data_IF_820048941949
#
_entry.id   IF_820048941949
#
_cell.length_a   1.000
_cell.length_b   1.000
_cell.length_c   1.000
_cell.angle_alpha   90.00
_cell.angle_beta   90.00
_cell.angle_gamma   90.00
#
_symmetry.space_group_name_H-M   'P 1'
#
loop_
_entity.id
_entity.type
_entity.pdbx_description
1 polymer ?
#
# COMPACT_ATOMS: atom_id res chain seq x y z
N UNK A 1 2.04 6.27 -9.62
CA UNK A 1 0.68 6.81 -8.93
C UNK A 1 -0.25 5.72 -8.35
N UNK A 2 -0.68 5.20 -9.63
CA UNK A 2 -1.67 4.21 -9.63
C UNK A 2 -0.96 2.61 -9.36
N UNK A 3 -0.04 2.51 -8.51
CA UNK A 3 0.60 1.39 -8.55
C UNK A 3 1.56 1.04 -6.95
N UNK A 4 1.31 0.34 -6.44
CA UNK A 4 2.73 -0.70 -5.29
C UNK A 4 3.44 -1.60 -6.10
N UNK A 5 4.64 -1.37 -5.98
CA UNK A 5 5.18 -2.64 -6.31
C UNK A 5 6.17 -3.10 -4.83
N UNK A 6 6.00 -4.66 -4.80
CA UNK A 6 6.26 -5.47 -3.56
C UNK A 6 7.94 -6.10 -3.97
N UNK A 7 8.85 -5.89 -3.60
CA UNK A 7 9.88 -6.28 -3.93
C UNK A 7 10.15 -7.67 -2.65
N UNK A 8 9.90 -9.20 -2.72
CA UNK A 8 10.75 -10.38 -2.60
C UNK A 8 11.74 -10.46 -2.49
N UNK A 9 13.18 -10.51 -1.42
CA UNK A 9 13.96 -10.99 -2.08
C UNK A 9 14.63 -12.33 -0.83
N UNK A 10 14.68 -13.10 -1.76
CA UNK A 10 15.50 -14.57 -0.93
C UNK A 10 16.92 -14.38 -0.41
N UNK A 11 16.76 -14.11 0.83
CA UNK A 11 18.60 -13.89 1.66
C UNK A 11 19.03 -15.17 1.95
N UNK A 12 18.18 -16.44 1.62
CA UNK A 12 18.41 -17.93 2.34
C UNK A 12 20.19 -18.37 2.23
N UNK A 13 20.69 -17.61 1.24
CA UNK A 13 21.88 -18.35 0.93
C UNK A 13 23.22 -17.35 1.59
N UNK A 14 22.51 -15.94 1.93
CA UNK A 14 23.96 -15.11 2.59
C UNK A 14 23.33 -15.88 4.33
N UNK A 15 21.86 -15.48 4.55
CA UNK A 15 21.77 -16.17 5.82
C UNK A 15 22.91 -17.83 6.50
N UNK A 16 22.38 -18.45 5.38
CA UNK A 16 23.21 -19.75 5.56
C UNK A 16 25.04 -19.80 5.77
N UNK A 17 25.40 -18.52 4.70
CA UNK A 17 26.89 -18.16 4.94
C UNK A 17 26.93 -17.56 5.90
N UNK A 18 26.29 -16.42 6.67
CA UNK A 18 26.24 -16.22 7.62
C UNK A 18 26.74 -17.01 9.19
N UNK A 19 25.87 -18.11 8.88
CA UNK A 19 26.11 -19.42 10.08
C UNK A 19 26.69 -19.81 10.27
N UNK A 20 27.25 -20.57 8.79
CA UNK A 20 28.78 -21.15 8.09
C UNK A 20 29.95 -20.45 8.39
N UNK A 21 29.70 -18.86 9.18
CA UNK A 21 30.93 -17.98 8.81
C UNK A 21 31.67 -17.95 7.49
N UNK A 22 31.27 -18.37 6.58
CA UNK A 22 32.21 -17.85 5.59
C UNK A 22 31.50 -16.54 4.35
N UNK A 23 32.02 -15.84 3.61
CA UNK A 23 32.46 -15.20 3.07
C UNK A 23 31.90 -15.41 1.22
N UNK A 24 30.81 -14.91 0.93
CA UNK A 24 30.09 -15.14 -0.66
C UNK A 24 30.62 -14.17 -1.30
N UNK A 25 31.21 -14.39 -2.38
CA UNK A 25 31.75 -13.20 -3.46
C UNK A 25 30.87 -13.53 -4.14
N UNK A 26 30.08 -12.23 -4.59
CA UNK A 26 28.93 -11.88 -5.01
C UNK A 26 27.69 -13.26 -5.66
N UNK A 27 27.21 -12.75 -4.26
CA UNK A 27 26.06 -13.79 -4.15
C UNK A 27 24.79 -13.44 -4.86
N UNK A 28 24.25 -14.39 -5.61
CA UNK A 28 23.10 -14.22 -6.54
C UNK A 28 22.21 -14.19 -5.83
N UNK A 29 21.35 -12.89 -5.33
CA UNK A 29 19.85 -12.96 -5.26
C UNK A 29 18.85 -13.49 -5.80
N UNK A 30 17.65 -14.06 -5.44
CA UNK A 30 16.49 -14.10 -6.10
C UNK A 30 15.29 -13.17 -5.71
N UNK A 31 15.26 -12.36 -6.52
CA UNK A 31 13.67 -11.55 -6.05
C UNK A 31 12.76 -11.64 -7.00
N UNK A 32 11.26 -11.38 -6.53
CA UNK A 32 10.27 -11.16 -7.46
C UNK A 32 9.21 -9.92 -7.12
N UNK A 33 9.22 -9.39 -7.95
CA UNK A 33 8.39 -8.02 -7.90
C UNK A 33 6.90 -8.30 -8.18
N UNK A 34 6.11 -7.83 -6.87
CA UNK A 34 5.00 -8.00 -7.27
C UNK A 34 4.21 -6.83 -7.61
N UNK A 35 3.39 -6.54 -8.17
CA UNK A 35 2.68 -4.98 -8.68
C UNK A 35 1.01 -5.14 -8.24
N UNK A 36 0.82 -4.52 -7.42
CA UNK A 36 -0.76 -4.11 -7.12
C UNK A 36 -0.96 -2.79 -7.78
N UNK A 37 -2.07 -2.80 -8.69
CA UNK A 37 -2.24 -1.59 -9.49
C UNK A 37 -4.10 -1.08 -9.34
N UNK A 38 -3.62 0.09 -9.09
CA UNK A 38 -5.56 0.44 -8.94
C UNK A 38 -5.58 0.96 -10.28
N UNK A 39 -7.61 0.31 -10.34
CA UNK A 39 -8.00 1.21 -11.80
C UNK A 39 -8.63 2.17 -11.35
N UNK A 40 -8.67 3.36 -12.90
CA UNK A 40 -9.34 4.41 -13.14
C UNK A 40 -9.08 5.44 -11.89
N UNK A 41 -8.04 5.60 -11.56
CA UNK A 41 -7.55 6.68 -10.35
C UNK A 41 -7.25 7.64 -11.33
N UNK A 42 -7.38 8.77 -10.65
CA UNK A 42 -7.37 10.08 -10.85
C UNK A 42 -5.82 10.29 -11.57
N UNK A 43 -5.69 10.46 -12.79
CA UNK A 43 -3.96 10.66 -13.10
C UNK A 43 -3.40 12.02 -12.84
N UNK A 44 -4.24 12.82 -12.11
CA UNK A 44 -3.71 14.06 -11.72
C UNK A 44 -3.67 14.39 -10.34
N UNK A 45 -4.26 13.44 -9.64
CA UNK A 45 -3.58 13.27 -8.04
C UNK A 45 -2.09 13.44 -7.61
N UNK A 46 -2.25 14.18 -7.34
CA UNK A 46 -0.87 14.69 -6.70
C UNK A 46 -0.44 14.31 -4.98
N UNK A 47 0.42 13.64 -4.96
CA UNK A 47 1.06 13.86 -3.69
C UNK A 47 1.30 14.67 -2.83
N UNK A 48 0.90 14.84 -2.00
CA UNK A 48 1.33 15.87 -0.69
C UNK A 48 1.81 15.43 0.62
N UNK A 49 2.49 16.03 1.66
CA UNK A 49 3.12 15.66 2.50
C UNK A 49 2.16 16.35 3.46
N UNK A 50 1.83 14.88 4.77
CA UNK A 50 1.20 15.70 6.04
C UNK A 50 2.41 15.01 7.02
N UNK A 51 2.03 15.51 8.38
CA UNK A 51 2.74 15.22 9.52
C UNK A 51 4.45 15.40 9.08
N UNK A 52 5.08 16.80 8.64
CA UNK A 52 6.14 17.34 8.40
C UNK A 52 7.29 16.74 9.41
N UNK A 53 8.62 16.22 9.40
CA UNK A 53 9.42 15.85 10.56
C UNK A 53 10.25 17.32 10.78
N UNK A 54 10.41 16.78 11.90
CA UNK A 54 11.77 18.38 12.29
C UNK A 54 13.38 18.18 11.57
N UNK A 55 13.42 16.98 11.11
CA UNK A 55 14.49 16.75 10.14
C UNK A 55 14.42 16.41 8.91
N UNK A 56 15.12 17.10 8.08
CA UNK A 56 15.18 17.05 6.39
C UNK A 56 16.13 15.98 5.94
N UNK A 57 16.30 15.30 5.11
CA UNK A 57 17.65 14.79 4.49
C UNK A 57 18.15 15.53 3.18
N UNK A 58 19.62 14.84 3.32
CA UNK A 58 20.44 15.46 2.07
C UNK A 58 20.82 14.17 1.62
N UNK A 59 20.92 14.36 -0.43
CA UNK A 59 21.11 13.44 -0.87
C UNK A 59 22.73 13.38 -2.10
N UNK A 60 23.71 13.73 -1.17
CA UNK A 60 24.74 13.36 -2.48
C UNK A 60 25.12 12.16 -2.91
N UNK A 61 24.30 11.95 -4.32
CA UNK A 61 24.40 11.07 -5.13
C UNK A 61 25.76 10.84 -5.89
N UNK A 62 26.57 9.99 -6.55
CA UNK A 62 27.61 10.47 -6.86
C UNK A 62 28.44 11.63 -7.36
N UNK A 63 29.12 11.78 -8.63
CA UNK A 63 30.19 13.25 -8.33
C UNK A 63 29.53 14.07 -9.32
N UNK A 64 28.06 14.14 -10.15
CA UNK A 64 27.63 15.21 -10.39
C UNK A 64 26.70 15.70 -9.17
N UNK A 65 27.19 17.23 -9.23
CA UNK A 65 26.68 17.69 -8.24
C UNK A 65 25.15 18.44 -8.47
N UNK A 66 24.83 18.31 -10.05
CA UNK A 66 23.39 18.42 -10.31
C UNK A 66 22.09 18.00 -10.09
N UNK A 67 22.42 16.32 -9.48
CA UNK A 67 21.96 15.37 -9.04
C UNK A 67 21.66 15.33 -7.56
N UNK A 68 22.42 16.13 -6.76
CA UNK A 68 22.38 16.50 -5.49
C UNK A 68 20.84 17.46 -5.06
N UNK A 69 20.41 16.79 -3.99
CA UNK A 69 19.09 17.81 -3.37
C UNK A 69 19.30 18.01 -1.81
N UNK A 70 20.01 18.60 -1.36
CA UNK A 70 19.47 19.29 -0.33
C UNK A 70 18.39 20.43 0.43
N UNK A 71 17.94 19.96 1.97
CA UNK A 71 16.82 19.87 2.92
C UNK A 71 15.22 19.71 2.09
N UNK A 72 15.69 18.12 1.89
CA UNK A 72 14.35 17.22 1.35
C UNK A 72 13.39 17.22 2.89
N UNK A 73 12.21 17.38 2.93
CA UNK A 73 11.43 17.26 3.88
C UNK A 73 11.21 15.76 4.00
N UNK A 74 11.02 15.38 5.15
CA UNK A 74 10.48 14.01 5.69
C UNK A 74 8.96 14.35 5.92
N UNK A 75 8.08 13.60 5.74
CA UNK A 75 6.74 13.35 6.92
C UNK A 75 6.37 12.15 6.48
N UNK A 76 5.60 11.93 7.95
CA UNK A 76 5.02 10.65 8.85
C UNK A 76 3.88 9.91 7.91
N UNK A 77 3.07 11.04 6.62
CA UNK A 77 2.13 10.65 5.93
C UNK A 77 2.17 11.20 4.80
N UNK A 78 1.93 10.36 3.56
CA UNK A 78 1.45 10.99 2.09
C UNK A 78 0.18 10.42 1.69
N UNK A 79 -0.42 12.17 1.31
CA UNK A 79 -1.95 12.12 0.92
C UNK A 79 -2.09 12.45 -0.41
N UNK A 80 -3.07 11.79 -1.55
CA UNK A 80 -3.50 11.53 -2.79
C UNK A 80 -5.26 12.40 -2.78
N UNK A 81 -5.32 13.47 -2.92
CA UNK A 81 -6.72 13.95 -2.52
C UNK A 81 -7.33 13.61 -4.16
N UNK A 82 -8.32 13.62 -3.83
CA UNK A 82 -9.38 13.08 -5.08
C UNK A 82 -8.86 11.61 -6.06
N UNK A 83 -8.04 11.15 -5.03
CA UNK A 83 -7.65 9.73 -5.89
C UNK A 83 -8.73 8.65 -6.83
N UNK A 84 -9.60 8.89 -6.31
CA UNK A 84 -10.95 8.58 -7.12
C UNK A 84 -11.94 9.74 -6.96
N UNK A 85 -12.65 9.95 -7.80
CA UNK A 85 -13.83 10.90 -7.35
C UNK A 85 -14.20 11.43 -6.29
N UNK A 86 -14.19 12.22 -5.43
CA UNK A 86 -14.39 12.06 -3.64
C UNK A 86 -14.08 10.73 -3.02
N UNK A 87 -12.34 10.40 -3.41
CA UNK A 87 -12.06 9.58 -2.46
C UNK A 87 -11.04 9.94 -2.51
N UNK A 88 -10.14 10.13 -1.22
CA UNK A 88 -8.62 10.24 -0.48
C UNK A 88 -7.99 9.04 -0.28
N UNK A 89 -6.85 9.01 -0.99
CA UNK A 89 -5.59 7.79 -0.07
C UNK A 89 -4.63 8.39 0.78
N UNK A 90 -4.67 8.08 1.68
CA UNK A 90 -3.39 8.37 2.33
C UNK A 90 -2.29 6.96 2.70
N UNK A 91 -0.81 7.46 2.82
CA UNK A 91 -0.20 6.43 3.15
C UNK A 91 0.56 6.76 4.43
N UNK A 92 0.72 5.62 5.71
CA UNK A 92 1.36 5.80 6.59
C UNK A 92 2.42 4.88 7.01
N UNK A 93 3.66 5.41 7.63
CA UNK A 93 4.44 4.51 7.97
C UNK A 93 4.30 4.36 9.58
N UNK A 94 3.32 2.82 9.66
CA UNK A 94 3.48 2.35 11.13
C UNK A 94 4.63 1.56 11.71
N UNK A 95 5.27 1.90 11.54
CA UNK A 95 6.56 1.50 12.61
C UNK A 95 7.28 0.36 11.79
N UNK A 96 7.06 -0.83 11.61
CA UNK A 96 7.46 -2.13 11.03
C UNK A 96 6.77 -2.13 9.64
N UNK A 97 5.45 -1.39 9.49
CA UNK A 97 4.54 -1.48 8.55
C UNK A 97 3.81 -0.53 7.84
N UNK A 98 4.14 -0.68 6.44
CA UNK A 98 3.28 0.59 5.63
C UNK A 98 1.55 -0.17 5.25
N UNK A 99 1.29 1.16 5.77
CA UNK A 99 -0.40 1.05 5.34
C UNK A 99 -0.80 1.91 4.85
N UNK A 100 -1.91 1.67 4.12
CA UNK A 100 -2.48 2.95 3.12
C UNK A 100 -4.04 2.91 3.61
N UNK A 101 -5.29 4.19 3.33
CA UNK A 101 -6.15 4.05 4.21
C UNK A 101 -7.09 4.98 3.17
N UNK A 102 -8.04 4.43 2.87
CA UNK A 102 -8.71 5.35 1.36
C UNK A 102 -10.14 6.20 2.54
N UNK A 103 -10.11 7.61 2.54
CA UNK A 103 -11.18 8.29 3.09
C UNK A 103 -12.40 8.46 1.97
N UNK A 104 -13.26 8.20 2.17
CA UNK A 104 -14.70 8.33 1.04
C UNK A 104 -15.33 9.42 1.61
N UNK A 105 -15.50 10.32 0.90
CA UNK A 105 -16.54 11.57 1.03
C UNK A 105 -18.05 11.15 1.06
N UNK A 106 -18.59 11.77 2.15
CA UNK A 106 -20.65 11.61 2.04
C UNK A 106 -20.96 11.54 0.43
N UNK A 107 -21.54 10.09 0.32
CA UNK A 107 -22.36 10.36 -1.55
C UNK A 107 -21.39 9.91 -2.08
N UNK A 108 -20.19 9.88 -1.89
CA UNK A 108 -19.08 8.96 -3.10
C UNK A 108 -18.87 7.25 -3.07
N UNK A 109 -18.95 7.02 -4.07
CA UNK A 109 -18.91 5.43 -4.30
C UNK A 109 -17.83 4.47 -3.99
N UNK A 110 -17.97 4.40 -2.79
CA UNK A 110 -16.44 3.31 -2.92
C UNK A 110 -16.04 2.48 -3.72
N UNK A 111 -17.38 1.57 -4.03
CA UNK A 111 -16.96 0.77 -5.61
C UNK A 111 -15.97 1.08 -6.80
N UNK A 112 -15.67 2.47 -6.20
CA UNK A 112 -14.75 2.77 -7.79
C UNK A 112 -13.44 2.05 -7.28
N UNK A 113 -12.94 1.63 -6.30
CA UNK A 113 -11.49 1.35 -5.64
C UNK A 113 -11.84 0.14 -5.95
N UNK A 114 -10.89 -0.41 -7.25
CA UNK A 114 -11.05 -1.46 -7.80
C UNK A 114 -8.86 -1.14 -8.27
N UNK A 115 -8.64 -2.96 -8.06
CA UNK A 115 -7.10 -3.01 -8.56
C UNK A 115 -6.88 -4.84 -9.10
N UNK A 116 -5.69 -4.78 -9.78
CA UNK A 116 -5.00 -6.00 -9.73
C UNK A 116 -4.00 -6.21 -9.22
N UNK A 117 -3.50 -7.98 -9.61
CA UNK A 117 -1.90 -7.91 -9.13
C UNK A 117 -1.37 -8.79 -10.30
N UNK A 118 -0.17 -8.18 -10.50
CA UNK A 118 0.73 -9.02 -11.72
C UNK A 118 2.23 -9.58 -10.63
N UNK A 119 2.63 -10.33 -10.97
CA UNK A 119 4.16 -10.82 -11.03
C UNK A 119 3.86 -12.09 -9.24
N UNK A 120 2.29 -12.23 -8.97
CA UNK A 120 2.22 -13.56 -8.24
C UNK A 120 1.42 -14.42 -9.09
N UNK A 121 2.11 -15.47 -8.28
CA UNK A 121 1.20 -17.04 -8.84
C UNK A 121 0.27 -17.19 -8.78
N UNK A 122 -0.56 -16.78 -7.94
CA UNK A 122 -1.83 -17.12 -7.25
C UNK A 122 -2.36 -15.76 -6.18
N UNK A 123 -3.22 -15.53 -6.24
CA UNK A 123 -3.88 -14.70 -5.20
C UNK A 123 -5.40 -15.59 -4.51
N UNK A 124 -4.88 -16.09 -3.60
CA UNK A 124 -6.11 -16.80 -2.84
C UNK A 124 -6.49 -15.89 -1.51
N UNK A 125 -7.90 -16.10 -1.29
CA UNK A 125 -8.94 -15.52 -0.35
C UNK A 125 -8.59 -16.66 0.51
N UNK A 126 -8.17 -15.96 1.69
CA UNK A 126 -8.05 -17.10 3.51
C UNK A 126 -8.11 -16.49 4.65
N UNK A 127 -9.43 -16.58 5.46
CA UNK A 127 -9.92 -16.23 6.32
C UNK A 127 -9.88 -14.15 6.75
N UNK A 128 -10.79 -13.64 4.84
CA UNK A 128 -10.56 -12.58 5.50
C UNK A 128 -9.67 -11.64 4.58
N UNK A 129 -8.50 -12.34 4.50
CA UNK A 129 -6.96 -11.50 3.91
C UNK A 129 -6.79 -12.42 2.85
N UNK A 130 -6.15 -11.32 1.91
CA UNK A 130 -5.13 -12.03 0.24
C UNK A 130 -4.09 -12.34 0.74
N UNK A 131 -3.84 -13.72 0.18
CA UNK A 131 -2.51 -14.22 0.04
C UNK A 131 -1.83 -14.12 -1.46
N UNK A 132 -1.33 -13.13 -1.50
CA UNK A 132 -0.39 -13.14 -3.02
C UNK A 132 1.30 -14.42 -2.85
N UNK A 133 0.78 -15.67 -3.40
CA UNK A 133 2.10 -16.44 -3.45
C UNK A 133 3.06 -16.18 -4.42
N UNK A 134 4.02 -16.43 -4.57
CA UNK A 134 5.00 -16.44 -5.15
C UNK A 134 6.10 -17.58 -4.92
N UNK A 135 6.86 -17.91 -6.14
CA UNK A 135 7.66 -18.96 -5.85
C UNK A 135 8.93 -18.34 -4.68
N UNK A 136 9.24 -17.96 -4.46
CA UNK A 136 10.06 -17.28 -3.21
C UNK A 136 9.61 -17.04 -1.76
N UNK A 137 8.14 -16.79 -1.83
CA UNK A 137 7.87 -15.72 -0.97
C UNK A 137 6.07 -16.03 -0.85
N UNK A 138 5.19 -15.38 -0.03
CA UNK A 138 4.61 -14.96 0.39
C UNK A 138 3.76 -13.44 0.95
N UNK A 139 2.98 -12.37 0.13
CA UNK A 139 2.54 -11.33 1.00
C UNK A 139 1.30 -11.37 1.24
N UNK A 140 1.11 -10.92 2.38
CA UNK A 140 -0.38 -11.23 3.07
C UNK A 140 -1.29 -9.57 3.21
N UNK A 141 -1.57 -9.15 2.43
CA UNK A 141 -3.02 -8.23 2.59
C UNK A 141 -3.88 -8.80 3.87
N UNK A 142 -3.98 -8.01 5.07
CA UNK A 142 -4.72 -8.28 5.94
C UNK A 142 -5.94 -8.17 5.89
N UNK A 143 -7.38 -8.74 6.59
CA UNK A 143 -8.60 -8.58 6.47
C UNK A 143 -8.40 -7.06 6.87
N UNK A 144 -9.81 -6.36 5.98
CA UNK A 144 -9.67 -5.24 5.75
C UNK A 144 -10.69 -5.03 6.71
N UNK A 145 -10.69 -3.45 7.43
CA UNK A 145 -11.71 -2.79 7.91
C UNK A 145 -11.95 -1.34 7.96
N UNK A 146 -13.50 -1.19 7.55
CA UNK A 146 -13.98 0.06 7.74
C UNK A 146 -14.98 0.34 9.06
N UNK A 147 -14.90 2.02 8.56
CA UNK A 147 -15.56 2.87 9.69
C UNK A 147 -15.77 3.88 9.49
N UNK A 148 -17.14 4.48 9.91
CA UNK A 148 -17.27 6.09 10.38
C UNK A 148 -17.14 6.51 11.52
N UNK A 149 -17.00 8.46 11.28
CA UNK A 149 -16.72 8.61 12.52
C UNK A 149 -18.20 9.46 12.34
N UNK A 150 -18.99 8.59 13.70
CA UNK A 150 -20.54 9.79 13.75
C UNK A 150 -20.42 10.34 15.48
N UNK A 151 -20.72 11.70 15.44
CA UNK A 151 -20.62 12.64 16.80
C UNK A 151 -19.72 11.86 17.85
N UNK A 152 -18.43 11.66 16.97
CA UNK A 152 -16.95 11.42 17.78
C UNK A 152 -17.14 9.84 18.37
N UNK A 153 -17.51 9.01 17.77
CA UNK A 153 -17.52 7.87 18.01
C UNK A 153 -17.21 6.93 16.74
N UNK A 154 -16.43 6.02 16.70
CA UNK A 154 -16.64 5.19 15.71
C UNK A 154 -17.66 3.77 15.57
N UNK A 155 -17.84 4.24 14.31
CA UNK A 155 -19.25 3.02 14.29
C UNK A 155 -18.04 2.11 12.70
N UNK A 156 -18.01 0.81 13.27
CA UNK A 156 -17.42 -0.32 12.65
C UNK A 156 -18.48 -0.56 11.22
N UNK A 157 -17.82 -0.46 10.34
CA UNK A 157 -18.63 -1.00 8.64
C UNK A 157 -18.33 -2.36 8.65
N UNK A 158 -19.42 -2.88 8.23
CA UNK A 158 -18.61 -4.74 7.62
C UNK A 158 -17.72 -3.98 7.01
N UNK A 159 -16.54 -4.66 6.52
CA UNK A 159 -16.10 -4.63 5.37
C UNK A 159 -15.06 -5.80 4.71
N UNK A 160 -14.87 -6.32 3.57
CA UNK A 160 -14.40 -7.43 2.87
C UNK A 160 -13.75 -7.31 1.96
N UNK A 161 -12.68 -8.32 1.20
CA UNK A 161 -12.52 -7.71 -0.18
C UNK A 161 -13.03 -9.10 -0.89
N UNK A 162 -13.29 -8.23 -2.27
CA UNK A 162 -14.15 -9.38 -3.21
C UNK A 162 -13.55 -8.99 -4.47
N UNK A 163 -13.73 -10.29 -5.16
CA UNK A 163 -13.67 -10.41 -6.64
C UNK A 163 -14.69 -9.59 -7.70
N UNK A 164 -14.36 -8.46 -7.88
CA UNK A 164 -15.46 -7.78 -8.80
C UNK A 164 -15.42 -8.36 -10.46
N UNK A 165 -14.19 -8.91 -11.32
CA UNK A 165 -14.29 -9.34 -12.34
C UNK A 165 -12.90 -10.59 -12.35
N UNK A 166 -12.81 -11.48 -12.43
CA UNK A 166 -11.44 -12.01 -13.21
C UNK A 166 -10.61 -11.60 -12.54
N UNK A 167 -9.62 -12.08 -11.84
CA UNK A 167 -8.57 -11.01 -11.10
C UNK A 167 -8.57 -9.78 -10.84
N UNK A 168 -9.57 -9.04 -10.75
CA UNK A 168 -9.73 -7.72 -10.34
C UNK A 168 -10.25 -8.03 -9.16
N UNK A 169 -9.61 -7.33 -7.76
CA UNK A 169 -9.81 -6.88 -7.04
C UNK A 169 -11.04 -5.46 -6.49
N UNK A 170 -11.77 -5.35 -5.28
CA UNK A 170 -12.12 -4.29 -4.63
C UNK A 170 -13.03 -4.61 -3.20
N UNK A 171 -13.61 -4.12 -2.42
CA UNK A 171 -14.44 -4.36 -0.86
C UNK A 171 -15.89 -4.65 -1.47
N UNK A 172 -16.29 -5.34 -0.80
CA UNK A 172 -17.97 -5.41 -0.31
C UNK A 172 -18.45 -4.75 1.21
N UNK A 173 -18.95 -4.08 1.51
CA UNK A 173 -19.82 -2.95 2.43
C UNK A 173 -20.76 -3.85 2.95
N UNK A 174 -21.55 -3.54 4.43
CA UNK A 174 -22.52 -4.11 5.08
C UNK A 174 -22.78 -2.24 4.67
N UNK A 175 -24.16 -2.50 5.54
CA UNK A 175 -25.03 -0.39 6.07
C UNK A 175 -24.07 0.28 6.66
N UNK A 176 -24.32 1.39 5.66
CA UNK A 176 -23.32 2.68 6.82
C UNK A 176 -24.18 3.59 5.70
N UNK A 177 -24.26 4.94 6.81
CA UNK A 177 -25.04 6.26 6.78
C UNK A 177 -23.67 6.88 5.56
N UNK A 178 -25.00 7.52 4.47
CA UNK A 178 -24.02 7.77 3.24
C UNK A 178 -23.70 9.47 3.66
N UNK A 179 -24.47 10.12 4.48
CA UNK A 179 -23.96 10.85 4.58
C UNK A 179 -22.77 11.52 5.71
N UNK A 180 -22.03 10.41 6.03
CA UNK A 180 -21.01 10.70 6.84
C UNK A 180 -19.69 10.32 6.02
N UNK A 181 -18.25 10.26 5.95
CA UNK A 181 -17.03 9.53 5.25
C UNK A 181 -17.00 8.43 5.67
N UNK A 182 -16.58 7.29 4.96
CA UNK A 182 -16.23 6.38 5.20
C UNK A 182 -14.74 6.07 5.23
N UNK A 183 -13.84 5.16 6.10
CA UNK A 183 -12.71 5.12 6.24
C UNK A 183 -12.55 4.07 6.04
N UNK A 184 -11.40 3.38 5.22
CA UNK A 184 -10.95 1.80 4.75
C UNK A 184 -9.86 1.93 4.78
N UNK A 185 -9.71 1.18 5.71
CA UNK A 185 -8.26 0.79 6.65
C UNK A 185 -8.23 -1.10 5.72
N UNK A 186 -7.52 -1.26 5.18
CA UNK A 186 -7.08 -2.42 4.68
C UNK A 186 -5.70 -3.41 5.42
#
# INVERSE_FOLDING_TARGET
QDRFLYQLTDFSALEKAHHEQKILENPLLTSRLVQQRFKGVNPHAQAMGHKPAKHAYNFFLGSDSSRWASGVGAYGEVGYQDYYPGIDMFWKNDQANYKYLFVVAPGSAPAQIMWDYTGADAVIHKKGSLLLKTAIGEIREEQPFAYQEINGKQIMVACAYTEVSEGVYGYSFGAYDLAYPLVIDP
#
